data_IF_216538579776
#
_entry.id   IF_216538579776
#
_cell.length_a   1.000
_cell.length_b   1.000
_cell.length_c   1.000
_cell.angle_alpha   90.00
_cell.angle_beta   90.00
_cell.angle_gamma   90.00
#
_symmetry.space_group_name_H-M   'P 1'
#
loop_
_entity.id
_entity.type
_entity.pdbx_description
1 polymer ?
#
# COMPACT_ATOMS: atom_id res chain seq x y z
N UNK A 1 -11.60 -7.61 -6.58
CA UNK A 1 -12.94 -8.38 -6.94
C UNK A 1 -12.81 -9.91 -7.40
N UNK A 2 -11.85 -9.78 -9.00
CA UNK A 2 -12.01 -10.83 -10.02
C UNK A 2 -10.79 -11.65 -9.08
N UNK A 3 -9.75 -11.31 -8.30
CA UNK A 3 -8.94 -12.11 -7.79
C UNK A 3 -8.98 -12.94 -6.95
N UNK A 4 -9.77 -12.89 -6.20
CA UNK A 4 -10.47 -12.90 -5.09
C UNK A 4 -11.51 -14.68 -5.42
N UNK A 5 -12.04 -14.05 -6.41
CA UNK A 5 -13.15 -15.08 -7.11
C UNK A 5 -12.59 -16.37 -7.36
N UNK A 6 -11.12 -15.81 -8.38
CA UNK A 6 -10.38 -16.86 -9.14
C UNK A 6 -9.64 -17.77 -7.89
N UNK A 7 -8.93 -17.29 -6.41
CA UNK A 7 -7.97 -17.90 -5.63
C UNK A 7 -8.92 -18.73 -4.98
N UNK A 8 -10.51 -18.59 -5.02
CA UNK A 8 -11.48 -19.52 -4.15
C UNK A 8 -12.09 -20.58 -4.88
N UNK A 9 -12.21 -19.80 -6.53
CA UNK A 9 -12.18 -21.27 -7.17
C UNK A 9 -11.26 -22.00 -8.07
N UNK A 10 -10.18 -22.11 -7.62
CA UNK A 10 -8.99 -22.90 -7.36
C UNK A 10 -8.55 -23.43 -5.97
N UNK A 11 -9.06 -22.96 -5.38
CA UNK A 11 -9.17 -23.67 -3.80
C UNK A 11 -9.91 -24.99 -3.92
N UNK A 12 -11.42 -24.67 -4.88
CA UNK A 12 -12.45 -25.56 -4.62
C UNK A 12 -12.26 -26.59 -5.77
N UNK A 13 -11.38 -26.23 -6.78
CA UNK A 13 -10.73 -27.31 -7.78
C UNK A 13 -9.43 -27.63 -7.08
N UNK A 14 -9.25 -27.70 -5.85
CA UNK A 14 -7.97 -28.35 -5.29
C UNK A 14 -6.84 -27.56 -5.99
N UNK A 15 -6.45 -26.92 -6.75
CA UNK A 15 -5.42 -26.28 -7.27
C UNK A 15 -4.76 -24.88 -6.39
N UNK A 16 -3.86 -25.47 -5.93
CA UNK A 16 -2.93 -24.14 -4.79
C UNK A 16 -1.92 -23.86 -5.21
N UNK A 17 -1.72 -22.68 -6.53
CA UNK A 17 -0.36 -22.87 -6.19
C UNK A 17 0.50 -21.70 -5.80
N UNK A 18 1.12 -21.26 -5.65
CA UNK A 18 1.82 -20.19 -5.28
C UNK A 18 1.44 -18.52 -6.17
N UNK A 19 0.67 -17.89 -5.38
CA UNK A 19 -0.09 -16.98 -5.99
C UNK A 19 1.09 -15.78 -5.75
N UNK A 20 0.84 -14.60 -6.93
CA UNK A 20 1.18 -13.21 -6.84
C UNK A 20 0.23 -12.30 -7.23
N UNK A 21 0.14 -11.47 -6.62
CA UNK A 21 -1.12 -10.57 -6.46
C UNK A 21 -0.43 -8.70 -5.65
N UNK A 22 -1.65 -7.95 -6.29
CA UNK A 22 -1.17 -7.16 -6.07
C UNK A 22 -2.40 -6.55 -4.85
N UNK A 23 -1.48 -6.31 -3.52
CA UNK A 23 -2.53 -6.91 -1.97
C UNK A 23 -3.21 -5.87 -2.23
N UNK A 24 -3.87 -4.50 -2.90
CA UNK A 24 -4.36 -3.53 -2.86
C UNK A 24 -6.11 -3.82 -3.97
N UNK A 25 -5.68 -4.69 -4.88
CA UNK A 25 -6.88 -5.77 -5.35
C UNK A 25 -7.60 -7.18 -4.76
N UNK A 26 -6.64 -6.92 -3.48
CA UNK A 26 -6.91 -8.27 -2.70
C UNK A 26 -7.84 -8.13 -1.42
N UNK A 27 -9.12 -8.06 -1.39
CA UNK A 27 -9.47 -8.11 0.01
C UNK A 27 -9.50 -8.92 0.74
N UNK A 28 -8.34 -9.56 1.72
CA UNK A 28 -7.60 -10.71 2.44
C UNK A 28 -8.82 -11.34 3.33
N UNK A 29 -9.64 -10.09 4.11
CA UNK A 29 -10.78 -10.61 5.02
C UNK A 29 -11.86 -11.27 4.45
N UNK A 30 -12.25 -10.68 3.04
CA UNK A 30 -13.04 -11.50 1.92
C UNK A 30 -12.63 -13.01 1.93
N UNK A 31 -11.38 -13.02 1.76
CA UNK A 31 -10.53 -14.61 1.50
C UNK A 31 -10.64 -15.71 2.56
N UNK A 32 -10.73 -15.41 3.62
CA UNK A 32 -10.62 -15.59 5.29
C UNK A 32 -9.97 -16.81 4.79
N UNK A 33 -9.92 -17.99 5.78
CA UNK A 33 -8.97 -19.56 5.32
C UNK A 33 -8.48 -19.63 4.30
N UNK A 34 -9.37 -19.32 3.22
CA UNK A 34 -8.66 -19.30 1.64
C UNK A 34 -7.55 -18.59 1.18
N UNK A 35 -7.56 -17.65 1.60
CA UNK A 35 -5.60 -16.85 1.59
C UNK A 35 -4.64 -17.73 2.23
N UNK A 36 -5.25 -18.21 3.27
CA UNK A 36 -4.21 -18.94 3.84
C UNK A 36 -3.85 -20.65 3.06
N UNK A 37 -4.86 -20.83 2.13
CA UNK A 37 -4.35 -22.32 1.65
C UNK A 37 -3.14 -22.36 1.02
N UNK A 38 -3.18 -21.40 -0.35
CA UNK A 38 -2.12 -21.10 -1.03
C UNK A 38 -1.06 -20.38 -0.73
N UNK A 39 -0.18 -20.74 -1.16
CA UNK A 39 1.42 -19.43 -0.80
C UNK A 39 1.08 -18.06 -0.96
N UNK A 40 -0.05 -16.98 -0.43
CA UNK A 40 -0.42 -16.00 -1.31
C UNK A 40 0.71 -14.76 -0.92
N UNK A 41 1.56 -14.09 -2.44
CA UNK A 41 2.50 -13.10 -1.97
C UNK A 41 1.46 -11.96 -2.74
N UNK A 42 2.04 -10.53 -2.35
CA UNK A 42 1.76 -9.52 -2.75
C UNK A 42 3.21 -8.69 -3.26
N UNK A 43 3.10 -8.12 -4.37
CA UNK A 43 4.06 -7.03 -4.61
C UNK A 43 3.23 -5.68 -5.13
N UNK A 44 3.92 -4.64 -4.22
CA UNK A 44 3.42 -3.03 -4.02
C UNK A 44 4.46 -2.21 -4.09
N UNK A 45 4.13 -1.10 -5.34
CA UNK A 45 4.96 0.25 -4.69
C UNK A 45 4.82 1.19 -3.59
N UNK A 46 3.36 0.74 -3.15
CA UNK A 46 3.12 1.36 -2.03
C UNK A 46 3.29 0.98 -0.75
N UNK A 47 3.19 1.47 0.13
CA UNK A 47 3.16 0.97 1.88
C UNK A 47 2.45 0.26 1.87
N UNK A 48 2.71 -1.17 2.24
CA UNK A 48 1.47 -1.79 2.61
C UNK A 48 0.98 -1.36 3.58
N UNK A 49 -0.64 -1.95 4.64
CA UNK A 49 -1.21 -1.34 5.24
C UNK A 49 -2.12 -2.67 6.00
N UNK A 50 -1.83 -2.61 7.33
CA UNK A 50 -2.33 -4.05 8.39
C UNK A 50 -2.99 -3.11 9.36
N UNK A 51 -4.14 -2.78 9.41
CA UNK A 51 -5.23 -2.70 10.57
C UNK A 51 -4.78 -2.46 12.40
N UNK A 52 -4.19 -1.77 12.82
CA UNK A 52 -3.54 -2.04 14.06
C UNK A 52 -2.35 -2.56 14.11
N UNK A 53 -1.75 -2.47 13.14
CA UNK A 53 -0.65 -3.58 12.84
C UNK A 53 0.58 -2.17 13.13
N UNK A 54 1.45 -1.70 14.39
CA UNK A 54 2.28 -1.07 14.48
C UNK A 54 3.62 -1.62 14.49
N UNK A 55 4.40 -2.80 14.10
CA UNK A 55 5.01 -3.33 14.65
C UNK A 55 5.95 -4.18 13.21
N UNK A 56 7.22 -4.30 13.40
CA UNK A 56 8.26 -4.45 12.61
C UNK A 56 8.49 -3.45 11.41
N UNK A 57 7.76 -3.75 10.29
CA UNK A 57 7.68 -2.93 9.18
C UNK A 57 7.13 -1.68 9.15
N UNK A 58 6.07 -1.70 9.91
CA UNK A 58 5.09 -0.82 10.04
C UNK A 58 5.43 -0.04 11.25
N UNK A 59 6.48 0.38 12.43
CA UNK A 59 7.03 0.69 13.47
C UNK A 59 7.82 2.14 12.53
N UNK A 60 7.73 2.13 11.52
CA UNK A 60 8.31 3.68 11.16
C UNK A 60 7.48 4.39 10.79
N UNK A 61 6.60 4.53 9.98
CA UNK A 61 5.06 4.97 10.29
C UNK A 61 3.84 4.37 10.68
N UNK A 62 4.23 4.29 11.88
CA UNK A 62 3.38 3.93 12.66
C UNK A 62 2.24 5.11 13.39
N UNK A 63 2.79 5.92 13.39
CA UNK A 63 2.27 7.02 13.55
C UNK A 63 1.13 7.71 12.84
N UNK A 64 2.09 7.13 11.36
CA UNK A 64 0.94 8.48 10.15
C UNK A 64 -0.53 6.99 10.33
N UNK A 65 -0.31 5.93 10.25
CA UNK A 65 -1.17 5.11 10.49
C UNK A 65 -2.29 5.30 11.36
N UNK A 66 -1.31 5.63 12.54
CA UNK A 66 -2.50 5.96 13.82
C UNK A 66 -3.45 6.97 13.42
N UNK A 67 -2.76 8.16 12.75
CA UNK A 67 -3.53 9.89 12.51
C UNK A 67 -4.55 9.23 11.11
N UNK A 68 -4.04 8.68 10.55
CA UNK A 68 -5.02 7.85 9.05
C UNK A 68 -6.33 7.32 10.07
N UNK A 69 -6.43 6.57 10.77
CA UNK A 69 -7.18 5.64 11.79
C UNK A 69 -8.28 6.11 12.25
N UNK A 70 -7.64 7.22 13.33
CA UNK A 70 -8.30 7.71 13.69
C UNK A 70 -9.08 8.99 12.94
N UNK A 71 -8.85 9.91 11.83
CA UNK A 71 -8.94 10.48 11.14
C UNK A 71 -10.40 9.77 10.05
N UNK A 72 -10.27 8.84 10.05
CA UNK A 72 -11.41 7.65 9.66
C UNK A 72 -12.41 7.00 10.39
N UNK A 73 -11.73 6.62 11.43
CA UNK A 73 -13.10 6.33 12.00
C UNK A 73 -13.87 7.64 12.85
N UNK A 74 -13.42 9.04 12.79
CA UNK A 74 -13.92 10.45 13.33
C UNK A 74 -15.43 10.22 12.25
N UNK A 75 -15.19 10.13 10.68
CA UNK A 75 -15.23 10.65 9.37
C UNK A 75 -16.64 9.22 8.62
N UNK A 76 -15.77 8.39 9.60
CA UNK A 76 -16.40 7.06 8.76
C UNK A 76 -16.94 6.11 9.60
N UNK A 77 -17.64 6.48 11.20
CA UNK A 77 -17.94 5.47 12.48
C UNK A 77 -18.77 4.28 11.71
N UNK A 78 -18.06 3.09 12.43
CA UNK A 78 -18.44 1.65 11.82
C UNK A 78 -18.45 1.13 10.27
N UNK A 79 -17.70 2.06 9.55
CA UNK A 79 -17.34 1.47 7.94
C UNK A 79 -15.96 0.80 8.11
N UNK A 80 -15.74 -0.78 8.00
CA UNK A 80 -14.47 -1.24 7.73
C UNK A 80 -13.41 -0.50 7.30
N UNK A 81 -12.28 -0.44 7.67
CA UNK A 81 -10.80 0.02 7.03
C UNK A 81 -10.63 -0.80 5.84
N UNK A 82 -10.25 -0.25 4.99
CA UNK A 82 -9.21 -1.42 4.11
C UNK A 82 -7.89 -0.51 3.53
N UNK A 83 -7.19 -0.98 2.46
CA UNK A 83 -6.29 -0.78 2.18
C UNK A 83 -6.38 0.26 1.30
N UNK A 84 -7.50 0.01 0.23
CA UNK A 84 -8.08 1.12 -0.57
C UNK A 84 -8.25 2.40 0.27
N UNK A 85 -8.00 2.60 1.46
CA UNK A 85 -8.35 3.82 2.07
C UNK A 85 -7.50 4.24 2.27
N UNK A 86 -6.25 3.57 2.87
CA UNK A 86 -5.14 3.52 3.01
C UNK A 86 -4.22 4.44 1.85
N UNK A 87 -4.26 3.68 0.11
CA UNK A 87 -3.60 4.34 -0.44
C UNK A 87 -4.07 5.58 -1.12
N UNK A 88 -5.38 5.67 -0.53
CA UNK A 88 -6.51 7.21 -1.35
C UNK A 88 -5.96 8.06 -0.31
N UNK A 89 -5.63 7.85 1.18
CA UNK A 89 -5.15 8.50 2.23
C UNK A 89 -3.62 9.02 1.64
N UNK A 90 -2.88 8.14 1.00
CA UNK A 90 -1.22 8.26 0.44
C UNK A 90 -1.38 8.65 -0.75
N UNK A 91 -2.10 9.06 -1.26
CA UNK A 91 -2.42 9.79 -2.84
C UNK A 91 -3.41 11.36 -2.38
N UNK A 92 -3.84 11.50 -1.54
CA UNK A 92 -4.29 12.68 -0.92
C UNK A 92 -3.24 13.63 -0.14
N UNK A 93 -2.33 12.73 0.55
CA UNK A 93 -0.90 13.08 0.90
C UNK A 93 -0.09 13.69 0.09
N UNK A 94 0.29 12.90 -1.23
CA UNK A 94 1.06 13.17 -2.10
C UNK A 94 -0.05 14.88 -2.77
N UNK A 95 -0.68 14.94 -3.31
CA UNK A 95 -1.33 15.67 -3.68
C UNK A 95 -1.13 17.19 -3.03
N UNK A 96 -1.56 17.02 -1.72
CA UNK A 96 -1.35 18.07 -0.77
C UNK A 96 0.18 18.54 -0.49
N UNK A 97 0.93 17.71 -0.51
CA UNK A 97 2.63 17.92 -0.78
C UNK A 97 2.54 18.97 -1.56
N UNK A 98 2.04 18.75 -3.37
CA UNK A 98 1.92 19.20 -4.65
C UNK A 98 2.03 20.76 -4.34
N UNK A 99 0.70 20.91 -3.75
CA UNK A 99 -0.23 21.73 -3.79
C UNK A 99 0.73 22.99 -2.44
N UNK A 100 1.20 22.17 -1.90
CA UNK A 100 2.19 22.92 -0.41
C UNK A 100 3.31 23.45 -1.38
N UNK A 101 4.00 22.73 -1.92
CA UNK A 101 4.91 23.27 -2.80
C UNK A 101 4.73 24.20 -3.87
N UNK A 102 3.56 24.19 -4.39
CA UNK A 102 3.63 24.94 -5.45
C UNK A 102 2.89 26.15 -4.85
N UNK A 103 2.10 26.41 -4.15
CA UNK A 103 1.09 27.61 -3.16
C UNK A 103 0.19 28.23 -4.38
N UNK A 104 0.38 29.75 -4.74
CA UNK A 104 -0.85 29.99 -5.57
C UNK A 104 -0.55 30.34 -6.60
N UNK A 105 0.37 29.65 -7.14
CA UNK A 105 1.26 29.63 -8.65
C UNK A 105 1.11 28.23 -9.18
N UNK A 106 -0.10 27.66 -8.35
CA UNK A 106 0.03 26.26 -8.79
C UNK A 106 -0.74 26.03 -10.44
N UNK A 107 0.24 26.05 -11.35
CA UNK A 107 -0.31 25.28 -12.89
C UNK A 107 0.10 24.10 -13.25
N UNK A 108 0.02 23.46 -13.98
CA UNK A 108 0.23 22.45 -14.44
C UNK A 108 1.86 22.26 -14.49
N UNK A 109 2.45 23.01 -15.40
CA UNK A 109 4.24 23.29 -15.63
C UNK A 109 4.76 23.40 -13.71
N UNK A 110 4.46 24.19 -13.30
CA UNK A 110 4.98 24.01 -11.99
C UNK A 110 4.57 22.77 -11.54
N UNK A 111 3.71 21.85 -11.41
CA UNK A 111 3.60 20.75 -10.61
C UNK A 111 4.24 19.67 -10.97
N UNK A 112 4.42 19.59 -12.12
CA UNK A 112 5.47 18.62 -12.89
C UNK A 112 6.81 18.92 -12.72
N UNK A 113 7.28 20.64 -12.92
CA UNK A 113 8.71 20.75 -12.23
C UNK A 113 8.68 20.59 -10.97
N UNK A 114 8.11 20.60 -9.79
CA UNK A 114 8.06 20.09 -8.16
C UNK A 114 8.33 18.43 -8.75
N UNK A 115 7.34 17.70 -9.38
CA UNK A 115 7.25 16.33 -9.17
C UNK A 115 8.67 15.67 -9.69
N UNK A 116 9.43 16.01 -10.70
CA UNK A 116 10.77 16.19 -11.05
C UNK A 116 11.76 16.53 -10.59
N UNK A 117 11.95 17.40 -9.66
CA UNK A 117 12.69 17.71 -9.00
C UNK A 117 13.39 17.45 -7.90
N UNK A 118 12.35 16.69 -7.59
CA UNK A 118 13.31 15.61 -6.12
C UNK A 118 12.27 14.01 -6.06
N UNK A 119 12.80 13.06 -5.72
CA UNK A 119 12.04 12.14 -5.05
C UNK A 119 10.88 12.85 -4.16
N UNK A 120 10.13 11.95 -4.23
CA UNK A 120 8.84 11.93 -3.01
C UNK A 120 8.92 10.89 -2.47
N UNK A 121 8.92 10.91 -0.84
CA UNK A 121 8.92 10.04 0.34
C UNK A 121 8.04 9.91 0.68
N UNK A 122 6.29 10.41 0.39
CA UNK A 122 4.99 10.46 1.41
C UNK A 122 5.54 11.14 2.42
N UNK A 123 6.25 11.30 3.25
CA UNK A 123 6.58 11.62 4.63
C UNK A 123 6.27 10.75 5.40
N UNK A 124 6.56 9.09 4.93
CA UNK A 124 6.67 8.29 6.14
C UNK A 124 7.81 8.06 6.42
N UNK A 125 8.48 7.77 7.38
CA UNK A 125 9.36 7.21 8.19
C UNK A 125 10.12 5.89 7.32
N UNK A 126 11.57 6.10 7.72
CA UNK A 126 12.40 5.06 6.64
C UNK A 126 11.88 3.64 7.00
N UNK A 127 12.57 2.74 6.39
CA UNK A 127 13.15 2.87 4.79
C UNK A 127 11.79 3.35 4.13
N UNK A 128 11.80 4.13 3.29
CA UNK A 128 11.36 4.56 2.18
C UNK A 128 11.37 3.99 0.96
N UNK A 129 9.80 3.47 0.19
CA UNK A 129 9.90 3.08 -1.16
C UNK A 129 9.44 4.82 -1.68
N UNK A 130 10.44 5.52 -2.15
CA UNK A 130 10.46 6.76 -2.13
C UNK A 130 9.41 6.92 -4.02
N UNK A 131 8.23 7.64 -4.64
CA UNK A 131 7.86 7.87 -5.87
C UNK A 131 9.29 9.28 -6.41
N UNK A 132 10.00 8.69 -7.46
CA UNK A 132 10.92 9.04 -8.18
C UNK A 132 10.59 9.61 -9.29
N UNK A 133 10.22 10.49 -9.82
CA UNK A 133 10.29 10.85 -11.45
C UNK A 133 11.38 11.88 -12.01
N UNK A 134 12.06 11.78 -10.91
CA UNK A 134 13.44 12.76 -11.64
C UNK A 134 13.60 12.20 -12.78
N UNK A 135 13.98 10.40 -12.91
CA UNK A 135 14.47 9.64 -13.58
C UNK A 135 14.16 9.62 -15.30
N UNK A 136 12.15 9.67 -15.14
CA UNK A 136 11.89 9.97 -16.00
C UNK A 136 10.42 10.17 -15.45
N UNK A 137 10.29 11.50 -16.11
CA UNK A 137 8.81 12.64 -15.81
C UNK A 137 7.68 11.60 -15.67
N UNK A 138 7.62 10.68 -16.08
CA UNK A 138 6.10 9.62 -16.10
C UNK A 138 5.92 8.83 -15.09
N UNK A 139 6.98 8.01 -14.68
CA UNK A 139 7.15 7.08 -13.75
C UNK A 139 7.49 6.99 -13.05
N UNK A 140 7.19 7.22 -11.53
CA UNK A 140 7.79 6.70 -10.47
C UNK A 140 8.12 6.06 -9.31
N UNK A 141 7.64 5.17 -9.60
CA UNK A 141 7.62 3.79 -8.91
C UNK A 141 8.95 2.60 -9.03
N UNK A 142 10.08 3.07 -8.43
CA UNK A 142 11.15 1.98 -8.83
C UNK A 142 11.45 1.43 -8.05
N UNK A 143 10.69 1.27 -6.87
CA UNK A 143 11.08 0.37 -5.55
C UNK A 143 9.84 -0.39 -5.39
N UNK A 144 10.24 -1.58 -5.34
CA UNK A 144 8.63 -2.98 -4.64
C UNK A 144 8.89 -3.10 -3.63
N UNK A 145 7.60 -3.57 -2.89
CA UNK A 145 7.80 -4.50 -1.76
C UNK A 145 7.36 -5.83 -1.16
N UNK A 146 7.14 -6.42 -1.43
CA UNK A 146 7.38 -8.18 -1.26
C UNK A 146 6.35 -8.52 -0.01
N UNK A 147 5.33 -8.83 -0.20
CA UNK A 147 4.40 -9.15 0.93
C UNK A 147 3.88 -10.43 0.86
N UNK A 148 4.08 -11.26 2.23
CA UNK A 148 3.07 -12.80 2.45
C UNK A 148 1.79 -12.74 3.27
N UNK A 149 0.84 -12.82 2.94
CA UNK A 149 -0.36 -13.11 3.53
C UNK A 149 -0.18 -14.32 4.98
N UNK A 150 -0.37 -13.66 6.12
CA UNK A 150 -0.28 -14.70 7.34
C UNK A 150 -1.33 -14.14 8.13
N UNK A 151 -1.61 -15.10 8.75
CA UNK A 151 -2.88 -14.74 10.37
C UNK A 151 -2.64 -14.32 11.57
N UNK A 152 -2.78 -13.35 11.92
CA UNK A 152 -2.98 -12.55 12.57
C UNK A 152 -3.54 -12.74 14.03
N UNK A 153 -2.87 -12.39 15.40
CA UNK A 153 -3.34 -13.11 16.84
C UNK A 153 -4.71 -13.30 16.80
N UNK A 154 -5.43 -12.35 16.39
CA UNK A 154 -7.06 -12.19 16.58
C UNK A 154 -7.49 -12.59 15.33
N UNK A 155 -7.07 -13.39 14.55
CA UNK A 155 -7.42 -14.73 13.37
C UNK A 155 -7.81 -13.36 12.38
N UNK A 156 -7.72 -11.91 11.85
CA UNK A 156 -8.18 -11.56 10.57
C UNK A 156 -6.53 -12.02 9.69
N UNK A 157 -6.57 -11.82 8.63
CA UNK A 157 -5.42 -11.87 7.27
C UNK A 157 -4.90 -10.77 7.07
N UNK A 158 -3.46 -10.74 7.34
CA UNK A 158 -2.94 -9.88 7.22
C UNK A 158 -1.80 -9.83 5.97
N UNK A 159 -0.85 -8.60 6.11
CA UNK A 159 0.60 -8.77 5.22
C UNK A 159 1.47 -9.11 6.51
N UNK A 160 2.87 -9.39 6.07
CA UNK A 160 4.26 -9.35 6.07
C UNK A 160 4.91 -8.78 5.77
N UNK A 161 5.65 -8.38 5.98
CA UNK A 161 6.92 -7.95 4.77
C UNK A 161 7.99 -9.00 4.78
N UNK A 162 8.04 -9.51 3.26
CA UNK A 162 9.30 -10.51 3.26
C UNK A 162 10.59 -9.81 2.67
N UNK A 163 10.23 -8.85 1.55
CA UNK A 163 11.42 -7.58 1.10
C UNK A 163 10.90 -6.03 1.22
N UNK A 164 11.51 -5.31 1.47
CA UNK A 164 10.49 -3.93 1.45
C UNK A 164 11.89 -3.04 0.87
N UNK A 165 11.43 -2.20 -0.01
CA UNK A 165 12.01 -1.43 -0.84
C UNK A 165 12.95 -1.50 -1.54
N UNK A 166 13.28 -2.63 -2.93
CA UNK A 166 13.94 -3.28 -3.44
C UNK A 166 13.62 -2.33 -4.54
N UNK A 167 14.85 -1.60 -5.35
CA UNK A 167 15.10 -1.13 -6.20
C UNK A 167 14.43 -2.61 -7.49
N UNK A 168 13.34 -2.14 -8.49
CA UNK A 168 13.54 -3.45 -9.32
C UNK A 168 13.83 -2.66 -11.14
N UNK A 169 13.83 -1.63 -10.86
CA UNK A 169 14.23 -1.08 -12.20
C UNK A 169 15.29 -0.28 -12.24
N UNK A 170 16.73 -0.81 -13.07
CA UNK A 170 17.84 -0.01 -13.16
C UNK A 170 18.08 0.29 -14.79
#
# INVERSE_FOLDING_TARGET
LAQSAMIREANDLQYRPQWMVFPFNLVTDTLGDDAMKPVLHGISTWPAYSPGDYSGPFADYADEIKRFEAAYAKHRPGVPLTDIHWMTWLAWKSIHYLFDQCGRDCTRNNVVGIMIAKPYDYQLTKPNCPVDFTRNGREGGYWTSMFEAYRRPNGSIGWKHIQHCKETWS
#
